data_IF_423910759017
#
_entry.id   IF_423910759017
#
_cell.length_a   1.000
_cell.length_b   1.000
_cell.length_c   1.000
_cell.angle_alpha   90.00
_cell.angle_beta   90.00
_cell.angle_gamma   90.00
#
_symmetry.space_group_name_H-M   'P 1'
#
loop_
_entity.id
_entity.type
_entity.pdbx_description
1 polymer ?
#
# COMPACT_ATOMS: atom_id res chain seq x y z
N UNK A 1 -72.65 -10.47 7.19
CA UNK A 1 -71.91 -9.85 6.21
C UNK A 1 -70.47 -9.25 6.70
N UNK A 2 -69.71 -10.49 6.88
CA UNK A 2 -68.49 -9.53 7.90
C UNK A 2 -66.85 -10.10 6.74
N UNK A 3 -66.90 -8.75 6.09
CA UNK A 3 -65.38 -8.77 5.26
C UNK A 3 -64.34 -8.60 6.13
N UNK A 4 -63.72 -10.12 6.50
CA UNK A 4 -62.13 -9.77 6.84
C UNK A 4 -61.63 -9.26 6.03
N UNK A 5 -60.85 -8.31 6.17
CA UNK A 5 -58.90 -7.83 5.63
C UNK A 5 -57.97 -8.20 6.07
N UNK A 6 -57.25 -9.26 5.35
CA UNK A 6 -55.97 -9.83 5.39
C UNK A 6 -55.45 -8.48 5.19
N UNK A 7 -54.49 -8.50 6.19
CA UNK A 7 -53.59 -7.17 5.52
C UNK A 7 -52.03 -8.45 5.09
N UNK A 8 -51.50 -8.13 4.23
CA UNK A 8 -50.21 -8.88 3.79
C UNK A 8 -49.14 -7.38 4.49
N UNK A 9 -48.47 -8.00 5.05
CA UNK A 9 -47.18 -7.75 5.35
C UNK A 9 -45.97 -7.87 4.79
N UNK A 10 -45.86 -7.23 3.97
CA UNK A 10 -44.98 -7.52 2.91
C UNK A 10 -43.34 -7.10 4.17
N UNK A 11 -43.03 -8.48 4.64
CA UNK A 11 -41.30 -7.73 4.91
C UNK A 11 -40.43 -7.58 4.37
N UNK A 12 -39.92 -6.58 4.46
CA UNK A 12 -38.84 -5.91 3.05
C UNK A 12 -38.01 -6.29 3.71
N UNK A 13 -37.43 -7.95 3.54
CA UNK A 13 -35.76 -8.34 3.65
C UNK A 13 -34.52 -7.33 3.11
N UNK A 14 -34.46 -5.90 4.33
CA UNK A 14 -32.64 -5.61 3.66
C UNK A 14 -32.06 -6.32 3.78
N UNK A 15 -31.44 -6.56 2.61
CA UNK A 15 -29.88 -7.49 2.70
C UNK A 15 -29.03 -6.93 3.09
N UNK A 16 -28.61 -6.38 4.72
CA UNK A 16 -27.97 -5.92 5.00
C UNK A 16 -26.39 -6.59 4.36
N UNK A 17 -26.02 -5.91 3.44
CA UNK A 17 -24.42 -6.45 2.82
C UNK A 17 -23.33 -6.10 4.10
N UNK A 18 -23.13 -7.55 4.48
CA UNK A 18 -22.11 -7.71 5.49
C UNK A 18 -20.77 -7.16 5.19
N UNK A 19 -20.42 -5.70 4.77
CA UNK A 19 -19.22 -5.28 4.67
C UNK A 19 -18.98 -5.12 6.13
N UNK A 20 -17.67 -5.28 6.60
CA UNK A 20 -17.30 -5.63 8.20
C UNK A 20 -16.49 -3.93 7.42
N UNK A 21 -16.20 -3.43 9.08
CA UNK A 21 -15.12 -2.25 9.40
C UNK A 21 -14.22 -2.94 9.00
N UNK A 22 -12.93 -1.67 8.10
CA UNK A 22 -11.51 -2.14 7.84
C UNK A 22 -10.88 -2.99 8.58
N UNK A 23 -10.67 -4.10 8.95
CA UNK A 23 -9.68 -4.98 9.50
C UNK A 23 -8.58 -4.51 8.51
N UNK A 24 -7.86 -4.18 9.32
CA UNK A 24 -5.90 -3.78 8.00
C UNK A 24 -5.08 -4.61 9.65
N UNK A 25 -4.49 -5.28 9.31
CA UNK A 25 -3.33 -6.36 9.53
C UNK A 25 -1.67 -6.22 8.91
N UNK A 26 -1.09 -5.14 9.72
CA UNK A 26 0.34 -5.32 9.69
C UNK A 26 1.11 -6.40 9.48
N UNK A 27 1.86 -6.72 7.93
CA UNK A 27 3.16 -7.99 8.20
C UNK A 27 4.17 -7.60 8.01
N UNK A 28 5.11 -7.59 8.97
CA UNK A 28 6.10 -7.02 9.08
C UNK A 28 7.16 -8.05 8.33
N UNK A 29 8.10 -7.80 7.32
CA UNK A 29 8.83 -8.40 6.48
C UNK A 29 10.36 -8.49 7.12
N UNK A 30 10.85 -7.10 6.62
CA UNK A 30 11.93 -6.41 7.60
C UNK A 30 12.36 -5.39 8.28
N UNK A 31 12.84 -5.41 8.72
CA UNK A 31 13.59 -3.98 9.98
C UNK A 31 14.95 -3.66 10.52
N UNK A 32 15.22 -2.80 9.85
CA UNK A 32 16.81 -2.75 10.19
C UNK A 32 17.09 -1.09 10.18
N UNK A 33 17.79 -0.53 9.79
CA UNK A 33 18.36 1.02 9.35
C UNK A 33 19.27 1.31 8.69
N UNK A 34 19.35 2.38 7.87
CA UNK A 34 19.79 2.66 6.62
C UNK A 34 20.87 4.26 6.78
N UNK A 35 21.91 4.51 5.77
CA UNK A 35 22.07 5.88 6.16
C UNK A 35 21.73 6.72 5.30
N UNK A 36 21.80 8.11 6.08
CA UNK A 36 20.92 8.95 5.85
C UNK A 36 21.30 9.52 4.46
N UNK A 37 22.76 9.27 3.92
CA UNK A 37 22.93 9.84 2.17
C UNK A 37 21.96 9.07 1.28
N UNK A 38 20.83 8.11 1.70
CA UNK A 38 19.88 7.89 0.69
C UNK A 38 18.79 9.35 0.44
N UNK A 39 19.33 10.05 1.23
CA UNK A 39 17.97 11.42 1.58
C UNK A 39 18.55 12.52 0.08
N UNK A 40 17.47 13.17 -0.59
CA UNK A 40 17.41 14.27 -1.58
C UNK A 40 17.07 14.98 -1.12
N UNK A 41 17.84 15.96 -1.22
CA UNK A 41 17.64 17.92 -0.57
C UNK A 41 17.07 18.08 0.63
N UNK A 42 17.26 17.27 1.62
CA UNK A 42 17.67 17.39 3.14
C UNK A 42 18.94 18.27 3.36
N UNK A 43 19.11 19.09 4.25
CA UNK A 43 19.90 19.63 4.54
C UNK A 43 20.53 19.10 5.77
N UNK A 44 21.96 19.39 6.05
CA UNK A 44 22.32 19.10 7.16
C UNK A 44 21.68 19.19 8.61
N UNK A 45 21.19 20.14 8.63
CA UNK A 45 20.64 21.14 9.77
C UNK A 45 19.42 20.20 9.69
N UNK A 46 18.60 19.98 8.67
CA UNK A 46 17.24 18.85 8.66
C UNK A 46 17.38 17.84 9.06
N UNK A 47 18.86 17.06 8.62
CA UNK A 47 19.23 15.69 9.07
C UNK A 47 19.78 15.59 10.65
N UNK A 48 20.60 16.38 11.32
CA UNK A 48 20.14 16.56 12.87
C UNK A 48 19.53 16.50 13.36
N UNK A 49 18.17 17.61 12.98
CA UNK A 49 17.31 17.53 13.78
C UNK A 49 16.51 16.62 13.95
N UNK A 50 16.03 15.81 12.93
CA UNK A 50 15.08 14.92 12.58
C UNK A 50 15.69 13.36 12.70
N UNK A 51 16.83 12.92 12.32
CA UNK A 51 17.38 11.89 12.60
C UNK A 51 18.49 11.64 14.10
N UNK A 52 18.80 10.41 14.12
CA UNK A 52 19.20 9.95 15.52
C UNK A 52 20.61 9.29 14.91
N UNK A 53 21.71 9.62 14.69
CA UNK A 53 23.22 9.42 14.61
C UNK A 53 23.21 9.60 12.94
N UNK A 54 22.81 10.24 11.92
CA UNK A 54 22.68 10.19 10.92
C UNK A 54 21.96 8.92 9.97
N UNK A 55 21.50 7.91 10.78
CA UNK A 55 20.74 7.11 10.15
C UNK A 55 18.97 7.07 9.98
N UNK A 56 18.17 6.40 9.37
CA UNK A 56 17.13 6.27 9.01
C UNK A 56 16.62 5.08 9.38
N UNK A 57 15.08 4.95 9.90
CA UNK A 57 15.00 3.42 10.53
C UNK A 57 14.07 2.92 8.88
N UNK A 58 14.67 1.83 8.62
CA UNK A 58 13.95 0.96 7.67
C UNK A 58 13.48 0.04 8.05
N UNK A 59 12.01 -0.13 7.45
CA UNK A 59 11.15 -1.77 7.70
C UNK A 59 10.48 -1.68 6.42
N UNK A 60 9.98 -2.86 6.08
CA UNK A 60 9.43 -3.48 4.49
C UNK A 60 8.03 -4.15 5.66
N UNK A 61 6.77 -3.21 5.11
CA UNK A 61 5.57 -3.73 5.58
C UNK A 61 4.64 -4.32 4.47
N UNK A 62 4.25 -5.43 4.07
CA UNK A 62 2.60 -5.82 3.59
C UNK A 62 1.31 -5.48 4.60
N UNK A 63 0.37 -5.31 3.63
CA UNK A 63 -0.70 -5.18 4.52
C UNK A 63 -2.08 -6.33 4.07
N UNK A 64 -2.59 -6.73 4.91
CA UNK A 64 -3.76 -8.00 5.02
C UNK A 64 -4.67 -6.92 5.16
N UNK A 65 -5.69 -5.98 4.31
CA UNK A 65 -7.06 -5.69 4.52
C UNK A 65 -8.19 -5.71 4.00
N UNK A 66 -9.09 -6.73 4.96
CA UNK A 66 -10.46 -7.36 4.46
C UNK A 66 -10.46 -8.46 3.83
N UNK A 67 -9.05 -8.88 3.53
CA UNK A 67 -9.08 -10.37 3.05
C UNK A 67 -8.21 -10.56 1.47
N UNK A 68 -7.85 -8.94 0.92
CA UNK A 68 -6.95 -8.30 0.12
C UNK A 68 -5.42 -8.37 0.43
N UNK A 69 -4.56 -8.90 -0.30
CA UNK A 69 -2.96 -8.17 0.41
C UNK A 69 -2.65 -7.10 -0.49
N UNK A 70 -2.09 -6.78 0.56
CA UNK A 70 -1.32 -5.10 -0.25
C UNK A 70 -0.05 -5.25 -0.61
N UNK A 71 1.01 -5.29 -1.30
CA UNK A 71 2.20 -5.66 -1.59
C UNK A 71 2.42 -7.37 -0.98
N UNK A 72 3.70 -7.76 -1.33
CA UNK A 72 4.35 -9.06 -1.00
C UNK A 72 5.37 -9.41 -0.52
N UNK A 73 6.26 -8.10 -0.16
CA UNK A 73 7.22 -8.07 0.76
C UNK A 73 8.52 -8.42 -0.44
N UNK A 74 9.31 -9.14 0.42
CA UNK A 74 10.75 -9.47 -0.10
C UNK A 74 10.50 -10.97 -0.67
N UNK A 75 11.46 -11.33 -1.85
CA UNK A 75 11.30 -12.72 -2.12
C UNK A 75 12.23 -13.51 -0.49
N UNK A 76 11.17 -14.55 -0.37
CA UNK A 76 12.04 -15.45 1.24
C UNK A 76 11.85 -14.37 2.16
N UNK A 77 10.85 -13.39 1.85
CA UNK A 77 10.85 -12.86 2.95
C UNK A 77 9.72 -13.55 4.05
N UNK A 78 9.02 -13.02 4.97
CA UNK A 78 8.73 -13.32 6.23
C UNK A 78 6.95 -13.05 5.63
N UNK A 79 6.46 -12.55 4.73
CA UNK A 79 4.83 -11.91 4.90
C UNK A 79 4.25 -13.24 4.48
N UNK A 80 4.24 -14.45 4.15
CA UNK A 80 3.52 -15.71 4.19
C UNK A 80 3.44 -16.01 6.02
N UNK A 81 4.50 -16.27 6.34
CA UNK A 81 4.59 -16.39 7.83
C UNK A 81 3.83 -15.48 8.79
N UNK A 82 4.16 -14.09 8.56
CA UNK A 82 3.24 -13.26 9.12
C UNK A 82 1.28 -13.33 8.71
N UNK A 83 1.41 -13.66 7.89
CA UNK A 83 -0.15 -14.42 7.87
C UNK A 83 -0.33 -15.67 7.80
N UNK A 84 0.07 -16.61 8.32
CA UNK A 84 0.10 -17.53 8.78
C UNK A 84 0.12 -17.31 10.11
N UNK A 85 0.81 -16.35 10.71
CA UNK A 85 0.54 -16.08 12.23
C UNK A 85 -1.10 -15.45 12.57
N UNK A 86 -1.27 -15.06 11.27
CA UNK A 86 -2.69 -14.08 11.88
C UNK A 86 -3.88 -15.00 11.19
N UNK A 87 -3.70 -16.55 11.43
CA UNK A 87 -4.51 -17.29 10.48
C UNK A 87 -4.95 -17.34 9.25
N UNK A 88 -4.15 -16.91 8.33
CA UNK A 88 -4.48 -16.77 7.01
C UNK A 88 -3.15 -17.47 6.62
N UNK A 89 -3.87 -18.70 4.95
CA UNK A 89 -2.74 -19.34 4.64
C UNK A 89 -2.78 -18.72 3.55
N UNK A 90 -0.72 -19.11 2.97
CA UNK A 90 -0.77 -18.26 1.42
C UNK A 90 -2.38 -19.05 0.34
N UNK A 91 -2.26 -20.29 0.53
CA UNK A 91 -3.56 -20.56 -0.66
C UNK A 91 -4.62 -20.10 -0.36
N UNK A 92 -5.10 -19.83 0.88
CA UNK A 92 -6.56 -18.70 0.56
C UNK A 92 -6.54 -17.05 0.49
N UNK A 93 -4.83 -16.81 0.02
CA UNK A 93 -5.00 -15.24 -0.71
C UNK A 93 -5.53 -15.48 -2.10
N UNK A 94 -6.88 -14.61 -2.27
CA UNK A 94 -7.04 -14.88 -3.98
C UNK A 94 -6.56 -13.32 -4.74
N UNK A 95 -6.51 -12.32 -3.77
CA UNK A 95 -6.50 -11.40 -4.66
C UNK A 95 -5.15 -10.21 -3.96
N UNK A 96 -4.16 -9.75 -5.04
CA UNK A 96 -3.08 -9.19 -4.80
C UNK A 96 -2.80 -7.95 -5.06
N UNK A 97 -2.92 -6.68 -4.52
CA UNK A 97 -2.72 -5.49 -5.26
C UNK A 97 -1.60 -5.08 -4.99
N UNK A 98 -0.58 -4.53 -5.80
CA UNK A 98 0.65 -4.24 -5.89
C UNK A 98 0.79 -3.01 -5.81
N UNK A 99 1.22 -1.85 -5.10
CA UNK A 99 1.06 -0.50 -5.58
C UNK A 99 2.67 -0.01 -6.35
N UNK A 100 4.01 -1.08 -6.68
CA UNK A 100 4.78 -0.70 -7.33
C UNK A 100 5.34 -2.21 -7.34
N UNK A 101 6.36 -2.35 -8.79
CA UNK A 101 7.05 -3.09 -8.71
C UNK A 101 8.71 -3.48 -8.39
N UNK A 102 9.04 -2.28 -6.86
CA UNK A 102 10.37 -2.78 -7.04
C UNK A 102 9.92 -4.53 -5.99
N UNK A 103 11.43 -4.44 -5.53
CA UNK A 103 11.74 -5.80 -4.68
C UNK A 103 11.24 -6.43 -3.42
N UNK A 104 11.36 -5.31 -3.14
CA UNK A 104 10.59 -5.31 -1.76
C UNK A 104 9.08 -5.09 -1.62
N UNK A 105 8.50 -4.98 -3.01
CA UNK A 105 6.60 -5.30 -2.82
C UNK A 105 6.46 -6.45 -3.64
N UNK A 106 7.46 -6.59 -4.62
CA UNK A 106 6.64 -7.40 -5.72
C UNK A 106 7.56 -9.20 -5.38
N UNK A 107 8.91 -8.89 -4.76
CA UNK A 107 9.88 -10.13 -4.96
C UNK A 107 9.27 -11.18 -3.89
N UNK A 108 8.09 -11.03 -2.98
CA UNK A 108 7.41 -12.74 -2.14
C UNK A 108 6.53 -13.17 -2.84
N UNK A 109 6.38 -12.19 -4.08
CA UNK A 109 5.20 -13.50 -4.89
C UNK A 109 5.63 -14.84 -5.78
N UNK A 110 6.95 -14.83 -5.49
CA UNK A 110 7.64 -16.27 -5.88
C UNK A 110 8.87 -16.41 -4.75
N UNK A 111 8.49 -17.74 -4.37
CA UNK A 111 9.72 -18.37 -3.36
C UNK A 111 10.70 -18.61 -3.92
N UNK A 112 11.58 -19.00 -3.23
CA UNK A 112 13.58 -19.67 -3.04
C UNK A 112 13.23 -20.26 -4.20
N UNK A 113 12.66 -21.09 -5.02
CA UNK A 113 12.63 -22.51 -6.31
C UNK A 113 11.81 -21.83 -6.76
N UNK A 114 11.48 -20.18 -7.31
CA UNK A 114 10.83 -19.46 -8.30
C UNK A 114 9.54 -19.64 -8.52
N UNK A 115 8.90 -20.49 -7.70
CA UNK A 115 7.09 -20.83 -7.98
C UNK A 115 6.65 -20.13 -7.34
N UNK A 116 5.28 -19.94 -7.67
CA UNK A 116 3.94 -18.74 -6.66
C UNK A 116 4.13 -19.08 -5.18
N UNK A 117 4.37 -18.26 -4.52
CA UNK A 117 4.59 -18.32 -3.21
C UNK A 117 2.98 -18.22 -2.54
N UNK A 118 1.54 -17.50 -3.62
CA UNK A 118 0.27 -17.76 -3.28
C UNK A 118 -0.46 -18.46 -4.34
N UNK A 119 -0.18 -19.32 -4.78
CA UNK A 119 -0.44 -20.76 -5.90
C UNK A 119 -2.45 -20.07 -6.35
N UNK A 120 -3.22 -19.44 -5.40
CA UNK A 120 -5.05 -19.07 -6.13
C UNK A 120 -4.68 -17.96 -6.30
N UNK A 121 -4.05 -17.12 -6.17
CA UNK A 121 -3.98 -15.74 -6.14
C UNK A 121 -4.24 -14.69 -8.04
N UNK A 122 -5.02 -13.83 -7.98
CA UNK A 122 -4.74 -12.78 -9.00
C UNK A 122 -4.16 -11.69 -8.69
N UNK A 123 -2.87 -11.52 -9.25
CA UNK A 123 -2.41 -10.45 -8.92
C UNK A 123 -2.85 -8.94 -9.92
N UNK A 124 -3.45 -7.67 -9.23
CA UNK A 124 -3.06 -6.52 -9.69
C UNK A 124 -2.18 -5.50 -9.57
N UNK A 125 -1.94 -4.91 -10.81
CA UNK A 125 -0.40 -4.54 -11.16
C UNK A 125 -1.30 -2.91 -12.35
N UNK A 126 -0.86 -1.55 -11.83
CA UNK A 126 -0.83 -1.09 -12.18
C UNK A 126 -0.79 -0.39 -14.15
N UNK A 127 -1.20 -0.50 -15.32
CA UNK A 127 -0.52 -0.36 -16.67
C UNK A 127 0.25 0.55 -16.84
N UNK A 128 0.92 1.64 -16.24
CA UNK A 128 1.77 2.51 -16.58
C UNK A 128 2.91 1.46 -15.76
N UNK A 129 3.08 0.56 -14.53
CA UNK A 129 4.06 0.13 -13.75
C UNK A 129 4.22 -0.97 -14.84
N UNK A 130 3.08 -2.07 -15.01
CA UNK A 130 3.76 -2.92 -15.86
C UNK A 130 4.50 -2.39 -16.92
N UNK A 131 3.89 -1.45 -18.15
CA UNK A 131 4.59 -0.79 -19.03
C UNK A 131 5.88 -0.66 -18.76
N UNK A 132 6.51 0.04 -17.87
CA UNK A 132 7.62 0.32 -17.55
C UNK A 132 8.50 -0.63 -17.58
N UNK A 133 8.49 -1.62 -16.31
CA UNK A 133 9.09 -2.78 -15.66
C UNK A 133 8.94 -3.65 -17.26
N UNK A 134 7.89 -3.99 -17.87
CA UNK A 134 7.80 -5.24 -18.93
C UNK A 134 7.78 -4.87 -19.67
N UNK A 135 7.51 -4.01 -20.35
CA UNK A 135 7.93 -3.40 -21.46
C UNK A 135 9.09 -2.98 -22.30
N UNK A 136 9.50 -1.54 -21.34
CA UNK A 136 10.31 -0.63 -21.72
C UNK A 136 11.65 -1.35 -20.72
N UNK A 137 11.54 -1.57 -19.81
CA UNK A 137 13.05 -1.79 -18.91
C UNK A 137 13.41 -3.22 -18.89
N UNK A 138 12.17 -4.33 -19.61
CA UNK A 138 12.45 -6.17 -19.64
C UNK A 138 13.45 -6.60 -18.81
N UNK A 139 12.91 -6.02 -17.59
CA UNK A 139 13.17 -6.69 -16.36
C UNK A 139 13.13 -8.13 -16.10
N UNK A 140 13.88 -8.83 -16.50
CA UNK A 140 13.49 -10.66 -16.38
C UNK A 140 12.86 -10.91 -15.06
N UNK A 141 13.37 -10.18 -13.76
CA UNK A 141 13.04 -10.65 -12.84
C UNK A 141 11.31 -10.40 -12.46
N UNK A 142 11.04 -9.43 -13.21
CA UNK A 142 9.17 -8.98 -12.96
C UNK A 142 8.96 -9.79 -13.95
N UNK A 143 9.22 -10.02 -15.36
CA UNK A 143 8.32 -11.03 -16.00
C UNK A 143 8.30 -12.12 -15.61
N UNK A 144 9.35 -12.92 -14.79
CA UNK A 144 9.36 -14.11 -14.50
C UNK A 144 8.60 -14.28 -13.68
N UNK A 145 8.49 -13.61 -12.67
CA UNK A 145 7.54 -13.67 -11.61
C UNK A 145 6.59 -13.59 -11.78
N UNK A 146 6.20 -12.25 -12.69
CA UNK A 146 4.36 -11.83 -12.95
C UNK A 146 4.00 -13.83 -13.93
N UNK A 147 4.76 -13.95 -14.73
CA UNK A 147 4.13 -15.09 -15.46
C UNK A 147 3.60 -16.48 -14.56
N UNK A 148 4.22 -16.00 -13.02
CA UNK A 148 3.26 -17.05 -12.44
C UNK A 148 2.02 -16.76 -12.05
N UNK A 149 1.56 -16.31 -12.27
CA UNK A 149 0.31 -15.29 -11.78
C UNK A 149 -0.84 -14.86 -12.94
N UNK A 150 -2.18 -14.87 -12.75
CA UNK A 150 -3.35 -14.07 -14.02
C UNK A 150 -3.30 -12.87 -13.11
N UNK A 151 -2.36 -12.11 -14.24
CA UNK A 151 -1.98 -10.56 -13.69
C UNK A 151 -3.10 -9.74 -14.30
N UNK A 152 -3.63 -9.02 -13.48
CA UNK A 152 -4.91 -8.14 -13.88
C UNK A 152 -4.26 -6.44 -14.29
N UNK A 153 -4.54 -6.06 -15.26
CA UNK A 153 -4.17 -4.15 -15.45
C UNK A 153 -5.46 -3.21 -15.20
N UNK A 154 -5.01 -2.53 -14.29
CA UNK A 154 -5.89 -1.03 -14.37
C UNK A 154 -5.13 -0.02 -14.76
N UNK A 155 -6.03 1.37 -14.75
CA UNK A 155 -5.69 2.05 -14.47
C UNK A 155 -5.74 3.26 -13.48
N UNK A 156 -5.24 4.42 -13.06
CA UNK A 156 -5.05 5.24 -12.31
C UNK A 156 -6.55 5.30 -12.28
N UNK A 157 -7.64 5.95 -10.77
CA UNK A 157 -9.04 6.05 -10.96
C UNK A 157 -9.99 4.87 -11.18
N UNK A 158 -9.38 4.08 -11.53
CA UNK A 158 -10.31 2.52 -11.66
C UNK A 158 -10.76 2.23 -10.34
N UNK A 159 -11.44 2.19 -9.67
CA UNK A 159 -12.17 0.79 -8.81
C UNK A 159 -11.70 -0.22 -8.97
N UNK A 160 -10.44 -0.84 -8.60
CA UNK A 160 -9.93 -1.86 -8.57
C UNK A 160 -10.48 -3.17 -8.37
N UNK A 161 -10.97 -3.37 -7.30
CA UNK A 161 -12.08 -4.13 -7.05
C UNK A 161 -13.12 -3.51 -5.94
N UNK A 162 -14.03 -4.21 -5.96
CA UNK A 162 -15.36 -3.60 -4.97
C UNK A 162 -14.86 -2.77 -3.49
N UNK A 163 -15.11 -1.71 -3.36
CA UNK A 163 -14.36 -0.66 -2.43
C UNK A 163 -13.32 -0.04 -2.93
N UNK A 164 -12.28 -0.81 -3.62
CA UNK A 164 -10.95 0.01 -3.67
C UNK A 164 -10.50 0.93 -4.90
N UNK A 165 -10.41 2.22 -4.77
CA UNK A 165 -9.84 2.60 -5.82
C UNK A 165 -8.61 2.88 -5.71
N UNK A 166 -7.78 2.96 -7.09
CA UNK A 166 -6.65 3.44 -7.67
C UNK A 166 -6.25 4.56 -7.44
N UNK A 167 -5.32 5.46 -7.12
CA UNK A 167 -4.80 6.67 -6.37
C UNK A 167 -3.50 6.84 -7.19
N UNK A 168 -3.58 7.99 -8.51
CA UNK A 168 -2.39 8.36 -9.10
C UNK A 168 -1.23 8.63 -8.17
N UNK A 169 -0.41 8.34 -7.99
CA UNK A 169 0.40 8.68 -6.85
C UNK A 169 2.30 8.03 -7.70
N UNK A 170 2.61 8.46 -8.98
CA UNK A 170 3.46 8.12 -9.46
C UNK A 170 4.65 8.86 -9.22
N UNK A 171 5.56 8.41 -9.43
CA UNK A 171 6.62 9.37 -9.46
C UNK A 171 7.76 8.51 -8.61
N UNK A 172 7.77 7.75 -7.41
CA UNK A 172 8.50 6.97 -6.97
C UNK A 172 8.82 5.74 -7.58
N UNK A 173 7.60 5.48 -8.62
CA UNK A 173 8.49 4.48 -9.80
C UNK A 173 7.14 5.11 -10.79
N UNK A 174 7.00 5.19 -12.00
CA UNK A 174 6.00 5.68 -13.15
C UNK A 174 4.78 5.21 -12.66
N UNK A 175 4.53 4.14 -12.51
CA UNK A 175 3.47 3.71 -12.15
C UNK A 175 2.44 3.32 -10.97
N UNK A 176 3.78 3.75 -9.91
CA UNK A 176 3.26 3.94 -8.11
C UNK A 176 1.67 4.15 -8.26
N UNK A 177 0.97 3.24 -7.54
CA UNK A 177 -0.26 3.92 -7.06
C UNK A 177 -0.39 3.51 -5.31
N UNK A 178 -1.21 4.79 -4.79
CA UNK A 178 -1.76 4.31 -3.36
C UNK A 178 -3.47 3.79 -3.71
N UNK A 179 -3.81 3.18 -2.94
CA UNK A 179 -4.92 2.75 -2.80
C UNK A 179 -5.89 2.93 -1.73
N UNK A 180 -6.99 3.87 -2.64
CA UNK A 180 -8.02 3.98 -1.32
C UNK A 180 -9.10 3.34 -1.20
N UNK A 181 -8.75 2.47 0.22
CA UNK A 181 -9.68 1.50 0.71
C UNK A 181 -11.09 1.84 1.31
N UNK A 182 -12.41 1.90 1.15
CA UNK A 182 -13.76 2.10 1.51
C UNK A 182 -14.80 1.12 1.96
N UNK A 183 -14.92 1.48 3.11
CA UNK A 183 -15.78 0.07 3.85
C UNK A 183 -16.51 0.44 4.74
N UNK A 184 -17.83 0.53 4.96
CA UNK A 184 -19.18 1.10 5.85
C UNK A 184 -18.82 2.26 6.00
N UNK A 185 -18.77 3.36 5.40
CA UNK A 185 -18.17 4.67 5.97
C UNK A 185 -16.73 4.78 6.04
N UNK A 186 -16.39 3.59 6.60
CA UNK A 186 -14.87 3.63 7.38
C UNK A 186 -13.83 4.15 5.84
N UNK A 187 -12.56 4.61 5.81
CA UNK A 187 -11.40 4.66 4.87
C UNK A 187 -9.85 4.21 5.57
N UNK A 188 -9.25 4.11 4.65
CA UNK A 188 -7.91 3.78 4.89
C UNK A 188 -7.22 4.01 3.42
N UNK A 189 -6.07 4.96 3.26
CA UNK A 189 -5.22 4.75 2.37
C UNK A 189 -3.87 4.10 2.40
N UNK A 190 -3.76 2.63 1.68
CA UNK A 190 -2.82 1.84 1.70
C UNK A 190 -1.66 2.40 0.93
N UNK A 191 -0.35 3.22 0.83
CA UNK A 191 0.36 4.30 0.28
C UNK A 191 0.59 3.97 -0.38
N UNK A 192 1.64 2.71 -0.42
CA UNK A 192 2.83 2.25 -0.72
C UNK A 192 3.71 3.13 -0.46
N UNK A 193 4.64 3.61 -1.18
CA UNK A 193 6.34 3.99 -1.11
C UNK A 193 6.16 5.86 -1.29
N UNK A 194 4.72 6.64 -1.01
CA UNK A 194 5.30 7.82 -0.94
C UNK A 194 5.82 8.41 0.38
N UNK A 195 6.01 7.87 1.05
CA UNK A 195 7.36 7.97 1.84
C UNK A 195 7.85 7.17 2.89
N UNK A 196 9.51 6.73 2.84
CA UNK A 196 10.39 5.92 3.14
C UNK A 196 10.71 6.18 4.92
N UNK A 197 10.78 7.73 4.85
CA UNK A 197 11.62 7.93 6.57
C UNK A 197 10.56 9.09 7.03
N UNK A 198 9.43 9.03 7.46
CA UNK A 198 8.63 9.61 8.06
C UNK A 198 9.05 10.27 9.38
N UNK A 199 9.79 9.63 10.04
CA UNK A 199 10.76 11.13 10.73
C UNK A 199 11.12 12.55 10.29
N UNK A 200 12.15 12.43 8.48
CA UNK A 200 12.32 13.55 8.02
C UNK A 200 11.03 14.19 7.37
N UNK A 201 10.59 13.08 6.71
CA UNK A 201 9.63 13.14 5.25
C UNK A 201 7.99 13.47 5.90
N UNK A 202 7.54 13.32 7.00
CA UNK A 202 6.47 14.17 7.17
C UNK A 202 6.65 15.64 7.70
N UNK A 203 7.83 16.08 8.69
CA UNK A 203 8.04 17.47 8.78
C UNK A 203 8.69 18.64 7.70
N UNK A 204 9.36 17.49 6.75
CA UNK A 204 10.16 18.33 5.60
C UNK A 204 9.29 17.51 3.94
N UNK A 205 8.44 17.36 3.60
CA UNK A 205 7.95 16.35 2.94
C UNK A 205 8.55 17.18 1.64
N UNK A 206 9.08 17.64 1.33
CA UNK A 206 10.08 18.18 -0.15
C UNK A 206 11.52 16.94 0.22
N UNK A 207 11.42 16.53 1.23
CA UNK A 207 12.54 15.16 0.89
C UNK A 207 12.71 14.42 0.21
N UNK A 208 13.39 13.74 -0.81
CA UNK A 208 12.99 12.37 -1.30
C UNK A 208 14.36 11.71 -1.46
N UNK A 209 14.19 10.28 -1.83
CA UNK A 209 14.90 9.44 -1.95
C UNK A 209 15.65 8.73 -3.06
N UNK A 210 16.78 8.24 -2.84
CA UNK A 210 17.52 7.80 -4.21
C UNK A 210 16.94 6.99 -5.02
N UNK A 211 15.93 6.17 -4.46
CA UNK A 211 14.57 5.36 -5.13
C UNK A 211 14.36 5.59 -5.86
N UNK A 212 14.18 6.93 -5.94
CA UNK A 212 12.65 8.14 -6.62
C UNK A 212 12.77 8.16 -8.27
N UNK A 213 12.34 7.29 -8.82
CA UNK A 213 12.75 7.40 -10.37
C UNK A 213 12.66 9.33 -10.83
N UNK A 214 11.43 9.40 -10.41
CA UNK A 214 11.32 11.00 -10.45
C UNK A 214 10.98 11.44 -9.10
N UNK A 215 12.27 12.47 -8.36
CA UNK A 215 11.88 12.91 -7.23
C UNK A 215 11.17 13.83 -6.87
N UNK A 216 10.87 14.36 -8.21
CA UNK A 216 9.70 15.99 -8.13
C UNK A 216 8.64 15.44 -8.09
N UNK A 217 7.94 14.38 -8.98
CA UNK A 217 6.92 13.98 -8.87
C UNK A 217 6.52 12.68 -7.41
N UNK A 218 7.84 12.59 -7.33
CA UNK A 218 7.18 11.69 -5.57
C UNK A 218 6.80 12.83 -4.77
N UNK A 219 7.75 13.32 -4.76
CA UNK A 219 7.52 14.33 -3.42
C UNK A 219 5.85 15.47 -3.77
N UNK A 220 5.56 15.26 -5.08
CA UNK A 220 4.15 16.05 -5.12
C UNK A 220 3.21 14.87 -4.71
N UNK A 221 3.03 13.55 -5.33
CA UNK A 221 2.69 12.78 -4.99
C UNK A 221 2.29 12.32 -3.30
N UNK A 222 3.78 12.95 -2.51
CA UNK A 222 3.47 12.48 -1.22
C UNK A 222 2.68 13.44 -0.36
N UNK A 223 3.02 14.55 -0.84
CA UNK A 223 2.06 16.04 -0.58
C UNK A 223 0.55 15.52 -0.82
N UNK A 224 0.69 15.34 -1.92
CA UNK A 224 -1.06 15.04 -2.11
C UNK A 224 -1.83 13.87 -1.71
N UNK A 225 -1.14 12.93 -1.51
CA UNK A 225 -2.00 11.96 -0.18
C UNK A 225 -1.81 13.02 1.43
N UNK A 226 -0.72 13.24 1.79
CA UNK A 226 -0.50 13.20 3.09
C UNK A 226 -1.82 14.78 3.04
N UNK A 227 -1.70 15.55 2.26
CA UNK A 227 -2.77 16.42 2.27
C UNK A 227 -3.95 16.32 2.51
N UNK A 228 -4.44 15.02 1.09
CA UNK A 228 -5.70 14.38 1.18
C UNK A 228 -6.14 13.31 2.73
N UNK A 229 -5.16 12.87 3.19
CA UNK A 229 -5.03 12.29 4.41
C UNK A 229 -5.66 13.47 5.86
N UNK A 230 -4.77 14.42 5.89
CA UNK A 230 -4.89 15.07 6.72
C UNK A 230 -6.21 16.13 6.71
N UNK A 231 -6.96 16.38 5.62
CA UNK A 231 -8.03 17.18 5.07
C UNK A 231 -9.28 16.32 5.73
N UNK A 232 -9.29 14.70 5.31
CA UNK A 232 -10.13 13.73 5.27
C UNK A 232 -10.38 13.01 6.70
N UNK A 233 -9.22 13.14 7.57
CA UNK A 233 -8.93 12.01 9.12
C UNK A 233 -9.10 11.08 8.47
N UNK A 234 -8.02 10.26 7.46
CA UNK A 234 -8.39 9.20 6.97
C UNK A 234 -6.82 8.86 7.68
N UNK A 235 -6.89 7.60 7.72
CA UNK A 235 -5.43 6.95 8.29
C UNK A 235 -4.53 6.20 6.94
N UNK A 236 -3.27 6.40 7.06
CA UNK A 236 -2.59 6.00 6.30
C UNK A 236 -1.62 5.12 6.68
N UNK A 237 -1.65 3.37 5.72
CA UNK A 237 -0.70 2.51 5.68
C UNK A 237 0.04 2.23 4.72
N UNK A 238 1.90 2.71 5.09
CA UNK A 238 2.89 2.61 4.15
C UNK A 238 3.69 1.75 4.66
N UNK A 239 4.49 1.43 3.82
CA UNK A 239 5.32 0.22 3.39
C UNK A 239 6.40 0.15 4.63
N UNK A 240 7.01 1.57 4.79
CA UNK A 240 8.15 1.88 5.38
C UNK A 240 7.71 2.76 6.48
N UNK A 241 6.66 2.66 6.78
CA UNK A 241 6.27 3.32 8.37
C UNK A 241 6.75 1.99 9.32
N UNK A 242 7.18 3.06 10.73
CA UNK A 242 7.77 2.02 11.86
C UNK A 242 6.26 1.56 12.23
N UNK A 243 6.18 0.08 12.55
CA UNK A 243 5.11 -0.97 12.95
C UNK A 243 4.49 0.23 14.13
N UNK A 244 2.91 0.05 13.76
CA UNK A 244 2.23 -1.17 12.98
C UNK A 244 1.66 -0.32 11.83
N UNK A 245 2.69 0.64 11.16
CA UNK A 245 2.84 1.12 9.88
C UNK A 245 1.27 1.97 9.07
N UNK A 246 0.47 2.27 10.05
CA UNK A 246 -0.58 2.75 10.06
C UNK A 246 -0.79 4.26 10.73
N UNK A 247 -0.47 5.43 10.39
CA UNK A 247 -0.66 6.35 11.30
C UNK A 247 -1.74 7.26 10.72
N UNK A 248 -1.92 8.62 11.46
CA UNK A 248 -3.27 9.58 10.98
C UNK A 248 -2.23 10.79 11.01
N UNK A 249 -2.25 11.68 9.97
CA UNK A 249 -1.29 12.72 9.95
C UNK A 249 -2.28 14.27 9.76
N UNK A 250 -1.56 15.31 10.48
CA UNK A 250 -2.29 16.05 10.51
C UNK A 250 -1.42 17.88 9.65
N UNK A 251 -1.45 18.70 9.72
CA UNK A 251 -0.82 19.89 9.07
C UNK A 251 -0.33 20.34 10.10
N UNK A 252 1.16 20.37 10.08
CA UNK A 252 1.95 21.30 11.22
C UNK A 252 3.30 22.01 10.59
N UNK A 253 3.05 23.47 10.54
CA UNK A 253 3.96 24.07 9.74
C UNK A 253 3.95 24.23 8.18
N UNK A 254 4.90 23.70 7.80
CA UNK A 254 5.07 23.70 6.37
C UNK A 254 5.04 21.99 5.99
N UNK A 255 5.10 21.26 7.24
CA UNK A 255 4.79 19.82 6.92
C UNK A 255 3.59 19.22 7.51
N UNK A 256 3.87 18.00 8.02
CA UNK A 256 2.77 17.31 9.00
C UNK A 256 3.58 16.69 10.01
N UNK A 257 2.51 16.07 10.78
CA UNK A 257 3.11 15.52 12.22
C UNK A 257 1.71 14.32 12.43
N UNK A 258 2.43 12.87 12.80
CA UNK A 258 1.29 12.03 13.40
C UNK A 258 0.59 12.46 14.61
N UNK A 259 -0.42 11.75 14.66
CA UNK A 259 -0.87 11.76 15.91
C UNK A 259 -1.83 10.64 16.40
#
# INVERSE_FOLDING_TARGET
>A
MFRLFTAVVIAVLAASSAYASINAVSLLDVQGENDSGLLIGATDAQKSQYLSDGKVKSQILAFWVNGVLYDAGLRDGRIVQELAKNGVNASDVKTILITHLHGDHFGGLADSEGRAAFPNSEVFVSKPEYDYWVNELKAENVINTLKLYHVKLFAFGDEVIPGVRAMDTSGHTPGHVSYLVESEGEKLIVAGDIMHFPEIQLPVPNVAVKYDVDPVKAVQSRKFILDYAACKNIPVAGMHITPPGIIRVKKSGDGYEKF
#
